data_IF_539887959365
#
_entry.id   IF_539887959365
#
_cell.length_a   1.000
_cell.length_b   1.000
_cell.length_c   1.000
_cell.angle_alpha   90.00
_cell.angle_beta   90.00
_cell.angle_gamma   90.00
#
_symmetry.space_group_name_H-M   'P 1'
#
loop_
_entity.id
_entity.type
_entity.pdbx_description
1 polymer ?
#
# COMPACT_ATOMS: atom_id res chain seq x y z
N UNK A 1 -1.84 17.65 34.56
CA UNK A 1 -2.05 18.08 32.73
C UNK A 1 -1.57 16.81 32.06
N UNK A 2 -2.62 15.91 31.80
CA UNK A 2 -2.70 14.85 31.19
C UNK A 2 -2.65 15.49 29.46
N UNK A 3 -1.53 15.63 29.20
CA UNK A 3 -1.15 16.03 27.59
C UNK A 3 -1.98 15.05 26.95
N UNK A 4 -3.14 14.54 26.06
CA UNK A 4 -3.60 13.23 25.52
C UNK A 4 -2.71 14.18 24.01
N UNK A 5 -2.07 13.29 23.83
CA UNK A 5 -1.41 13.30 23.01
C UNK A 5 -2.05 12.72 21.75
N UNK A 6 -3.04 13.72 20.87
CA UNK A 6 -3.93 13.15 20.15
C UNK A 6 -3.41 12.40 19.03
N UNK A 7 -3.15 10.87 18.49
CA UNK A 7 -2.47 10.67 17.45
C UNK A 7 -2.43 11.32 16.33
N UNK A 8 -1.21 12.18 15.64
CA UNK A 8 -1.38 12.76 14.21
C UNK A 8 -1.52 11.62 13.68
N UNK A 9 -2.53 12.08 12.29
CA UNK A 9 -2.61 10.95 11.80
C UNK A 9 -1.38 10.40 10.58
N UNK A 10 -1.45 9.69 9.79
CA UNK A 10 -0.18 9.29 9.14
C UNK A 10 -1.06 9.73 7.44
N UNK A 11 -0.17 10.36 7.10
CA UNK A 11 -1.06 10.86 5.41
C UNK A 11 0.01 10.27 4.16
N UNK A 12 -0.69 9.39 3.43
CA UNK A 12 -0.39 8.45 2.60
C UNK A 12 -0.88 9.87 1.29
N UNK A 13 0.53 9.79 0.56
CA UNK A 13 -0.03 10.31 -0.84
C UNK A 13 0.60 9.26 -1.94
N UNK A 14 0.12 8.89 -3.36
CA UNK A 14 0.93 8.60 -4.32
C UNK A 14 0.26 9.42 -5.64
N UNK A 15 1.33 9.17 -6.59
CA UNK A 15 1.41 9.85 -8.18
C UNK A 15 1.64 8.82 -8.63
N UNK A 16 0.38 8.47 -9.90
CA UNK A 16 1.15 7.75 -11.18
C UNK A 16 1.98 8.26 -11.38
N UNK A 17 2.82 7.64 -12.63
CA UNK A 17 3.54 7.86 -13.42
C UNK A 17 3.15 7.45 -15.03
N UNK A 18 2.46 6.27 -14.56
CA UNK A 18 2.06 4.69 -15.46
C UNK A 18 0.52 4.64 -14.96
N UNK A 19 -0.29 3.97 -15.90
CA UNK A 19 -1.54 3.50 -15.46
C UNK A 19 -1.15 2.11 -15.02
N UNK A 20 -1.30 2.78 -13.31
CA UNK A 20 -1.10 1.40 -12.74
C UNK A 20 -2.52 0.98 -11.53
N UNK A 21 -3.01 -0.13 -11.34
CA UNK A 21 -3.60 -0.67 -9.96
C UNK A 21 -2.62 -0.31 -9.25
N UNK A 22 -3.98 0.10 -7.90
CA UNK A 22 -3.47 0.23 -6.68
C UNK A 22 -4.30 -0.13 -5.70
N UNK A 23 -4.22 -0.67 -4.91
CA UNK A 23 -5.20 -1.15 -3.37
C UNK A 23 -4.61 -0.06 -2.14
N UNK A 24 -5.33 0.24 -1.79
CA UNK A 24 -4.63 1.49 -0.66
C UNK A 24 -5.72 0.78 0.55
N UNK A 25 -5.37 0.39 1.66
CA UNK A 25 -6.24 0.24 2.72
C UNK A 25 -5.82 1.30 3.93
N UNK A 26 -6.67 1.62 5.02
CA UNK A 26 -6.23 1.82 6.34
C UNK A 26 -6.99 1.66 7.36
N UNK A 27 -6.26 2.03 8.54
CA UNK A 27 -6.71 1.71 10.00
C UNK A 27 -7.81 0.46 10.07
N UNK A 28 -7.71 -1.08 9.74
CA UNK A 28 -8.69 -2.10 9.65
C UNK A 28 -9.86 -1.59 8.46
N UNK A 29 -9.95 -0.61 8.23
CA UNK A 29 -11.66 -0.44 7.99
C UNK A 29 -11.94 -1.12 7.01
N UNK A 30 -13.59 -1.20 6.76
CA UNK A 30 -14.20 -1.67 6.17
C UNK A 30 -13.60 -1.40 4.07
N UNK A 31 -13.58 -0.10 3.95
CA UNK A 31 -13.39 0.84 3.41
C UNK A 31 -11.93 0.78 2.73
N UNK A 32 -11.77 0.84 1.30
CA UNK A 32 -10.42 1.11 0.66
C UNK A 32 -10.64 1.40 -0.72
N UNK A 33 -9.69 2.03 -0.98
CA UNK A 33 -9.99 2.98 -2.54
C UNK A 33 -8.84 1.66 -3.13
N UNK A 34 -9.44 1.11 -4.25
CA UNK A 34 -9.36 0.06 -5.29
C UNK A 34 -9.31 1.08 -6.90
N UNK A 35 -8.69 1.36 -7.57
CA UNK A 35 -8.50 1.89 -8.81
C UNK A 35 -7.35 1.43 -9.85
N UNK A 36 -7.32 1.90 -11.11
CA UNK A 36 -6.52 2.23 -12.17
C UNK A 36 -6.44 3.58 -11.72
N UNK A 37 -5.01 3.90 -11.30
CA UNK A 37 -4.66 5.25 -10.97
C UNK A 37 -4.07 5.59 -12.58
N UNK A 38 -4.52 7.17 -13.26
CA UNK A 38 -3.70 7.11 -14.79
C UNK A 38 -2.75 8.49 -14.23
N UNK A 39 -1.92 8.03 -15.35
CA UNK A 39 -0.44 8.91 -15.04
C UNK A 39 -1.03 10.77 -14.73
N UNK A 40 -0.37 10.73 -13.98
CA UNK A 40 -0.18 12.40 -13.55
C UNK A 40 -1.36 12.52 -12.74
N UNK A 41 -2.28 11.28 -12.14
CA UNK A 41 -3.40 11.60 -10.97
C UNK A 41 -2.57 10.87 -10.04
N UNK A 42 -2.74 11.89 -8.84
CA UNK A 42 -2.39 12.11 -7.88
C UNK A 42 -3.74 11.79 -6.35
N UNK A 43 -3.34 11.14 -5.17
CA UNK A 43 -4.38 11.08 -4.35
C UNK A 43 -3.83 10.63 -2.70
N UNK A 44 -4.37 11.60 -2.51
CA UNK A 44 -4.24 11.58 -0.79
C UNK A 44 -4.82 10.86 0.17
N UNK A 45 -4.58 10.28 1.01
CA UNK A 45 -5.43 9.27 1.71
C UNK A 45 -5.24 9.81 3.70
N UNK A 46 -5.66 9.60 4.46
CA UNK A 46 -5.42 9.85 5.85
C UNK A 46 -5.63 9.09 6.86
N UNK A 47 -5.04 8.32 7.80
CA UNK A 47 -5.47 7.31 8.23
C UNK A 47 -4.78 7.65 10.15
N UNK A 48 -5.33 6.83 11.12
CA UNK A 48 -5.16 7.20 11.96
C UNK A 48 -3.60 6.51 12.88
N UNK A 49 -3.47 5.13 11.98
CA UNK A 49 -2.55 4.11 12.60
C UNK A 49 -1.73 3.92 11.28
N UNK A 50 -1.89 3.04 9.80
CA UNK A 50 -1.70 3.04 9.49
C UNK A 50 -2.10 2.49 7.59
N UNK A 51 -1.26 2.60 6.64
CA UNK A 51 -1.73 1.92 5.43
C UNK A 51 -1.47 0.23 5.14
N UNK A 52 -2.01 0.23 4.29
CA UNK A 52 -1.54 -1.34 3.64
C UNK A 52 -2.02 -0.73 2.03
N UNK A 53 -0.61 -0.94 1.37
CA UNK A 53 -0.88 -0.52 -0.23
C UNK A 53 -0.21 -1.94 -1.03
N UNK A 54 -0.83 -2.09 -1.84
CA UNK A 54 -0.95 -3.33 -2.76
C UNK A 54 -0.69 -2.23 -4.52
N UNK A 55 0.18 -2.64 -5.35
CA UNK A 55 0.52 -2.50 -6.83
C UNK A 55 0.94 -3.22 -7.71
N UNK A 56 0.43 -2.91 -8.70
CA UNK A 56 0.63 -4.08 -9.60
C UNK A 56 2.07 -3.35 -10.55
N UNK A 57 2.63 -2.35 -10.49
CA UNK A 57 3.65 -1.77 -11.16
C UNK A 57 3.79 -1.01 -10.34
N UNK A 58 5.39 -1.30 -9.56
CA UNK A 58 5.33 -0.41 -8.23
C UNK A 58 6.52 1.24 -8.68
N UNK A 59 7.31 1.02 -9.73
CA UNK A 59 8.09 1.82 -10.55
C UNK A 59 6.94 2.84 -11.15
N UNK A 60 5.88 2.42 -11.72
CA UNK A 60 4.66 3.25 -11.85
C UNK A 60 3.92 4.47 -11.16
N UNK A 61 4.45 4.41 -9.78
CA UNK A 61 3.80 5.29 -8.54
C UNK A 61 4.96 6.00 -8.10
N UNK A 62 4.25 7.06 -7.68
CA UNK A 62 5.76 7.51 -6.44
C UNK A 62 5.01 7.98 -5.26
N UNK A 63 5.05 7.62 -3.83
CA UNK A 63 4.94 7.66 -2.79
C UNK A 63 5.36 8.27 -1.55
N UNK A 64 4.32 9.41 -1.23
CA UNK A 64 5.07 9.84 -0.24
C UNK A 64 4.59 10.04 1.34
N UNK A 65 4.97 9.87 2.42
CA UNK A 65 4.47 9.63 3.41
C UNK A 65 4.70 10.56 4.22
N UNK A 66 3.68 11.02 5.19
CA UNK A 66 4.00 12.16 5.68
C UNK A 66 5.00 13.42 5.30
N UNK A 67 3.87 13.58 3.81
CA UNK A 67 6.21 14.61 2.84
C UNK A 67 6.61 14.06 2.21
N UNK A 68 7.38 12.75 3.01
CA UNK A 68 8.55 12.58 2.77
C UNK A 68 8.42 11.29 1.54
N UNK A 69 9.16 11.43 0.59
CA UNK A 69 9.17 10.20 -0.55
C UNK A 69 9.35 9.23 -0.37
N UNK A 70 8.77 8.31 -0.51
CA UNK A 70 9.61 6.56 -0.49
C UNK A 70 10.40 6.09 -1.53
N UNK A 71 11.50 5.36 -1.37
CA UNK A 71 12.74 4.86 -2.47
C UNK A 71 12.92 5.74 -3.68
N UNK A 72 13.30 7.22 -3.26
CA UNK A 72 13.77 7.70 -4.21
C UNK A 72 12.62 8.34 -5.20
N UNK A 73 11.35 7.51 -5.03
CA UNK A 73 10.22 7.28 -6.33
C UNK A 73 10.27 6.31 -6.67
N UNK A 74 10.97 4.92 -6.58
CA UNK A 74 10.88 4.18 -6.85
C UNK A 74 10.63 3.09 -5.40
N UNK A 75 9.69 2.88 -5.16
CA UNK A 75 9.51 1.74 -3.76
C UNK A 75 9.31 0.00 -4.46
N UNK A 76 10.49 -0.88 -4.10
CA UNK A 76 10.04 -1.81 -4.35
C UNK A 76 10.63 -2.32 -5.94
N UNK A 77 10.46 -3.62 -6.28
CA UNK A 77 11.05 -3.87 -7.95
C UNK A 77 9.99 -4.01 -8.85
N UNK A 78 10.39 -3.70 -9.59
CA UNK A 78 9.79 -3.02 -11.33
C UNK A 78 8.67 -4.06 -11.69
N UNK A 79 9.25 -5.27 -12.09
CA UNK A 79 8.78 -6.56 -12.09
C UNK A 79 8.35 -7.30 -11.06
N UNK A 80 7.51 -7.13 -9.61
CA UNK A 80 7.06 -7.34 -8.64
C UNK A 80 6.15 -7.14 -8.08
N UNK A 81 4.78 -7.41 -7.37
CA UNK A 81 3.61 -6.52 -6.93
C UNK A 81 4.53 -6.40 -5.66
N UNK A 82 4.50 -5.06 -5.82
CA UNK A 82 4.71 -3.80 -4.54
C UNK A 82 3.36 -4.08 -3.20
N UNK A 83 3.64 -4.91 -1.90
CA UNK A 83 3.19 -4.85 -0.95
C UNK A 83 4.02 -4.36 0.22
N UNK A 84 3.20 -2.74 0.79
CA UNK A 84 4.04 -2.76 2.09
C UNK A 84 3.31 -1.75 3.09
N UNK A 85 3.37 -1.88 4.28
CA UNK A 85 2.60 -1.45 5.59
C UNK A 85 3.34 0.10 5.57
N UNK A 86 2.65 1.01 5.51
CA UNK A 86 3.06 2.44 5.71
C UNK A 86 2.64 3.01 7.16
N UNK A 87 3.37 3.26 8.22
CA UNK A 87 2.96 4.22 9.08
C UNK A 87 4.04 5.06 9.83
N UNK A 88 3.31 5.77 10.68
CA UNK A 88 4.18 6.50 11.52
C UNK A 88 6.51 6.02 11.75
N UNK A 89 5.81 5.11 12.21
CA UNK A 89 7.75 4.72 12.51
C UNK A 89 8.55 4.70 11.08
N UNK A 90 7.45 4.61 9.79
CA UNK A 90 8.03 4.18 8.47
C UNK A 90 7.41 3.17 7.33
N UNK A 91 8.23 2.54 6.84
CA UNK A 91 7.87 1.54 5.87
C UNK A 91 8.47 0.18 5.88
N UNK A 92 7.01 -1.31 6.01
CA UNK A 92 7.62 -2.36 6.00
C UNK A 92 7.16 -2.75 4.85
N UNK A 93 7.92 -3.71 4.25
CA UNK A 93 7.84 -4.33 2.98
C UNK A 93 6.96 -5.82 3.53
N UNK A 94 5.86 -6.02 3.17
CA UNK A 94 5.11 -7.17 3.32
C UNK A 94 5.19 -8.41 2.61
N UNK A 95 6.43 -9.38 2.65
CA UNK A 95 6.85 -9.97 1.90
C UNK A 95 5.02 -10.72 1.53
N UNK A 96 4.70 -10.92 -0.15
CA UNK A 96 4.16 -11.57 -0.38
C UNK A 96 4.05 -13.31 0.10
N UNK A 97 4.51 -13.39 1.21
CA UNK A 97 4.75 -14.95 1.44
C UNK A 97 3.34 -15.69 2.14
N UNK A 98 3.08 -16.69 1.30
CA UNK A 98 1.88 -17.26 2.26
C UNK A 98 0.74 -17.06 0.81
N UNK A 99 0.48 -16.90 0.03
CA UNK A 99 -0.61 -17.81 -1.05
C UNK A 99 -0.41 -18.82 -0.19
N UNK A 100 -1.58 -19.56 0.84
CA UNK A 100 -1.75 -20.72 1.07
C UNK A 100 -1.83 -21.21 -0.72
N UNK A 101 -1.37 -21.95 -0.97
CA UNK A 101 -0.99 -22.75 -2.16
C UNK A 101 -2.53 -23.30 -1.59
N UNK A 102 -3.78 -23.21 -3.08
CA UNK A 102 -4.71 -23.62 -2.73
C UNK A 102 -4.42 -25.02 -2.50
N UNK A 103 -5.03 -25.63 -1.58
CA UNK A 103 -4.38 -26.88 -1.34
C UNK A 103 -4.90 -28.02 -2.34
N UNK A 104 -3.98 -28.62 -3.31
CA UNK A 104 -4.50 -29.60 -3.66
C UNK A 104 -5.60 -30.50 -2.92
N UNK A 105 -6.62 -30.28 -3.41
CA UNK A 105 -8.01 -30.96 -2.74
C UNK A 105 -8.95 -31.57 -3.69
N UNK A 106 -9.06 -32.64 -3.94
CA UNK A 106 -9.76 -33.36 -4.98
C UNK A 106 -9.47 -33.52 -6.15
N UNK A 107 -8.62 -34.42 -6.88
CA UNK A 107 -9.66 -35.78 -7.58
C UNK A 107 -8.31 -36.69 -7.34
N UNK A 108 -8.53 -37.20 -6.49
CA UNK A 108 -8.22 -38.77 -6.16
C UNK A 108 -9.27 -39.23 -6.69
N UNK A 109 -9.55 -39.49 -7.70
CA UNK A 109 -9.88 -40.93 -7.89
C UNK A 109 -11.18 -41.60 -7.72
N UNK A 110 -12.26 -42.38 -8.61
CA UNK A 110 -12.81 -43.83 -8.68
C UNK A 110 -12.35 -43.85 -9.59
#
# INVERSE_FOLDING_TARGET
MAQTTEPVPVVLELEARDSTWVQVRWDDAAENFEAIVPPGERHRFEARDHFVVISTRPHGLSYWLDGQLLGNGQLGHPDQVLHFRAAADGIEFLTLDSQPSAREASDAQP
#
